data_IF_464615772246
#
_entry.id   IF_464615772246
#
_cell.length_a   1.000
_cell.length_b   1.000
_cell.length_c   1.000
_cell.angle_alpha   90.00
_cell.angle_beta   90.00
_cell.angle_gamma   90.00
#
_symmetry.space_group_name_H-M   'P 1'
#
loop_
_entity.id
_entity.type
_entity.pdbx_description
1 polymer ?
#
# COMPACT_ATOMS: atom_id res chain seq x y z
N UNK A 1 4.17 -4.93 4.19
CA UNK A 1 3.40 -5.71 3.36
C UNK A 1 4.67 -5.85 1.90
N UNK A 2 4.77 -6.87 1.30
CA UNK A 2 5.44 -7.38 0.27
C UNK A 2 5.08 -6.74 -1.01
N UNK A 3 6.06 -6.59 -2.00
CA UNK A 3 5.15 -6.63 -3.12
C UNK A 3 4.59 -7.98 -4.06
N UNK A 4 4.48 -9.62 -3.79
CA UNK A 4 4.11 -10.36 -3.28
C UNK A 4 2.59 -10.27 -3.33
N UNK A 5 2.07 -9.98 -1.84
CA UNK A 5 1.07 -9.55 -0.96
C UNK A 5 0.47 -8.64 -2.02
N UNK A 6 1.13 -7.97 -2.55
CA UNK A 6 0.41 -6.49 -3.28
C UNK A 6 -0.49 -7.24 -4.78
N UNK A 7 -0.13 -8.31 -5.16
CA UNK A 7 -0.54 -8.48 -6.78
C UNK A 7 -2.17 -9.59 -5.83
N UNK A 8 -1.82 -10.19 -4.97
CA UNK A 8 -3.15 -10.43 -4.95
C UNK A 8 -4.74 -9.73 -4.74
N UNK A 9 -5.12 -9.72 -5.88
CA UNK A 9 -6.44 -9.10 -6.62
C UNK A 9 -7.46 -9.60 -5.69
N UNK A 10 -8.06 -10.46 -5.05
CA UNK A 10 -9.40 -10.50 -4.25
C UNK A 10 -8.86 -10.65 -2.76
N UNK A 11 -9.81 -10.57 -2.15
CA UNK A 11 -10.29 -10.41 -0.83
C UNK A 11 -9.97 -11.76 -0.39
N UNK A 12 -9.88 -12.99 -0.94
CA UNK A 12 -9.82 -14.26 -0.47
C UNK A 12 -8.13 -14.70 -0.56
N UNK A 13 -7.57 -14.14 -1.32
CA UNK A 13 -6.16 -14.42 -1.89
C UNK A 13 -5.59 -13.91 -0.66
N UNK A 14 -5.80 -12.84 -0.09
CA UNK A 14 -5.38 -12.02 0.99
C UNK A 14 -5.54 -12.45 1.83
N UNK A 15 -6.46 -13.26 2.18
CA UNK A 15 -7.11 -13.41 3.75
C UNK A 15 -5.98 -14.60 4.01
N UNK A 16 -5.97 -15.78 2.64
CA UNK A 16 -5.44 -16.66 2.67
C UNK A 16 -3.69 -16.86 2.89
N UNK A 17 -3.17 -15.61 2.09
CA UNK A 17 -2.16 -15.29 2.07
C UNK A 17 -1.55 -14.34 3.64
N UNK A 18 -2.12 -14.05 4.30
CA UNK A 18 -2.22 -13.42 5.69
C UNK A 18 -2.24 -14.50 6.71
N UNK A 19 -2.96 -15.35 6.51
CA UNK A 19 -3.42 -16.53 7.49
C UNK A 19 -2.14 -17.30 7.15
N UNK A 20 -1.27 -17.69 6.15
CA UNK A 20 0.35 -18.10 5.53
C UNK A 20 1.08 -17.58 6.39
N UNK A 21 1.26 -16.67 6.50
CA UNK A 21 2.48 -15.42 6.85
C UNK A 21 1.70 -15.40 8.08
N UNK A 22 0.59 -14.98 8.81
CA UNK A 22 0.88 -15.29 10.28
C UNK A 22 1.26 -16.82 10.62
N UNK A 23 0.96 -17.85 10.26
CA UNK A 23 1.48 -19.32 10.73
C UNK A 23 2.60 -19.45 10.41
N UNK A 24 3.69 -18.53 9.43
CA UNK A 24 5.05 -18.97 9.37
C UNK A 24 5.78 -18.01 9.73
N UNK A 25 5.55 -17.11 10.17
CA UNK A 25 6.44 -15.95 11.55
C UNK A 25 7.17 -16.20 12.09
N UNK A 26 7.04 -17.43 12.87
CA UNK A 26 7.93 -17.63 13.71
C UNK A 26 8.58 -18.96 13.65
N UNK A 27 8.56 -19.81 12.46
CA UNK A 27 8.75 -21.22 12.00
C UNK A 27 10.65 -21.19 11.99
N UNK A 28 11.25 -21.81 12.34
CA UNK A 28 12.18 -22.42 12.36
C UNK A 28 13.18 -23.41 11.20
N UNK A 29 12.24 -24.41 11.41
CA UNK A 29 12.49 -25.79 10.71
C UNK A 29 11.30 -25.82 9.19
N UNK A 30 12.23 -26.10 8.27
CA UNK A 30 11.58 -26.88 7.03
C UNK A 30 10.05 -28.05 7.09
N UNK A 31 10.29 -28.15 8.60
CA UNK A 31 9.07 -29.28 9.19
C UNK A 31 7.89 -28.64 9.47
N UNK A 32 8.59 -27.64 10.31
CA UNK A 32 7.07 -26.22 10.85
C UNK A 32 6.95 -25.75 10.16
N UNK A 33 7.27 -25.16 8.69
CA UNK A 33 6.91 -24.37 7.88
C UNK A 33 6.09 -25.46 6.65
N UNK A 34 6.29 -26.63 6.58
CA UNK A 34 5.70 -27.38 6.01
C UNK A 34 3.91 -27.66 6.67
N UNK A 35 4.32 -27.88 7.73
CA UNK A 35 2.97 -28.01 8.89
C UNK A 35 2.10 -26.84 8.89
N UNK A 36 2.64 -25.69 8.54
CA UNK A 36 1.69 -24.64 8.34
C UNK A 36 0.72 -24.38 7.51
N UNK A 37 1.39 -24.57 6.11
CA UNK A 37 0.87 -24.49 5.02
C UNK A 37 -0.41 -25.74 4.88
N UNK A 38 0.10 -27.14 5.35
CA UNK A 38 -0.83 -27.97 5.44
C UNK A 38 -2.18 -27.57 6.88
N UNK A 39 -1.46 -26.64 7.47
CA UNK A 39 -2.44 -26.52 8.65
C UNK A 39 -3.67 -25.10 7.75
N UNK A 40 -3.35 -24.35 6.99
CA UNK A 40 -3.92 -23.61 6.22
C UNK A 40 -5.01 -23.82 5.14
N UNK A 41 -4.31 -25.30 4.61
CA UNK A 41 -5.04 -25.98 3.44
C UNK A 41 -6.55 -26.71 4.29
N UNK A 42 -6.13 -27.15 5.94
CA UNK A 42 -7.01 -27.84 6.41
C UNK A 42 -8.17 -26.68 6.77
N UNK A 43 -7.63 -24.94 7.28
CA UNK A 43 -8.57 -24.15 7.79
C UNK A 43 -9.34 -23.56 6.23
N UNK A 44 -8.57 -23.37 5.46
CA UNK A 44 -8.75 -22.93 3.95
C UNK A 44 -8.90 -23.65 2.56
N UNK A 45 -9.26 -24.84 2.54
CA UNK A 45 -9.65 -25.64 1.68
C UNK A 45 -9.00 -24.85 -0.01
N UNK A 46 -10.15 -23.66 -0.09
CA UNK A 46 -9.63 -23.07 -1.53
C UNK A 46 -8.03 -22.79 -1.98
N UNK A 47 -7.27 -22.33 -1.00
CA UNK A 47 -6.24 -22.32 -0.97
C UNK A 47 -5.27 -23.35 -2.04
N UNK A 48 -5.83 -24.15 -2.35
CA UNK A 48 -5.57 -25.61 -2.96
C UNK A 48 -5.34 -25.00 -4.71
N UNK A 49 -6.65 -24.44 -4.87
CA UNK A 49 -6.49 -23.95 -5.79
C UNK A 49 -5.99 -22.56 -6.48
N UNK A 50 -5.78 -22.08 -5.69
CA UNK A 50 -4.65 -21.17 -5.68
C UNK A 50 -3.50 -20.84 -6.35
N UNK A 51 -3.02 -20.60 -7.70
CA UNK A 51 -1.70 -21.32 -8.43
C UNK A 51 -0.41 -20.83 -7.98
N UNK A 52 -0.44 -19.96 -6.88
CA UNK A 52 0.87 -19.15 -6.09
C UNK A 52 0.97 -20.08 -5.18
N UNK A 53 -0.19 -21.01 -4.36
CA UNK A 53 0.15 -21.40 -2.83
C UNK A 53 1.18 -22.17 -2.85
N UNK A 54 0.96 -23.64 -3.38
CA UNK A 54 2.49 -24.58 -3.75
C UNK A 54 3.48 -24.16 -4.21
N UNK A 55 3.79 -23.51 -5.27
CA UNK A 55 4.98 -23.00 -5.61
C UNK A 55 5.56 -21.93 -4.37
N UNK A 56 4.68 -21.14 -3.66
CA UNK A 56 5.67 -20.69 -2.81
C UNK A 56 5.50 -21.41 -1.86
N UNK A 57 5.20 -22.57 -1.47
CA UNK A 57 5.20 -23.53 -0.71
C UNK A 57 6.51 -24.15 -0.63
N UNK A 58 6.72 -24.51 -1.96
CA UNK A 58 7.81 -25.21 -1.76
C UNK A 58 9.28 -24.11 -2.11
N UNK A 59 9.15 -23.08 -2.65
CA UNK A 59 9.93 -22.03 -2.05
C UNK A 59 10.44 -21.68 -1.26
N UNK A 60 9.37 -21.45 -0.38
CA UNK A 60 9.89 -21.34 1.30
C UNK A 60 10.46 -22.20 1.63
N UNK A 61 9.98 -23.39 1.33
CA UNK A 61 10.51 -24.65 2.40
C UNK A 61 12.46 -24.26 1.76
N UNK A 62 12.92 -24.72 0.53
CA UNK A 62 13.57 -24.64 0.08
C UNK A 62 14.88 -23.37 0.10
N UNK A 63 14.18 -22.51 0.74
CA UNK A 63 14.88 -20.84 1.28
C UNK A 63 15.24 -20.98 2.82
N UNK A 64 14.19 -21.75 3.30
CA UNK A 64 14.46 -21.93 5.48
C UNK A 64 15.90 -23.23 5.16
N UNK A 65 16.63 -23.69 4.11
CA UNK A 65 17.78 -24.21 4.38
C UNK A 65 19.30 -23.19 4.63
N UNK A 66 18.99 -21.78 4.84
CA UNK A 66 19.86 -20.77 4.47
C UNK A 66 20.31 -19.99 5.87
N UNK A 67 19.13 -20.01 6.40
CA UNK A 67 19.00 -18.87 8.08
C UNK A 67 18.08 -19.34 8.83
N UNK A 68 18.77 -18.62 10.09
CA UNK A 68 17.81 -18.73 11.49
C UNK A 68 16.63 -17.87 11.66
N UNK A 69 15.55 -18.64 10.98
CA UNK A 69 14.27 -18.21 11.01
C UNK A 69 13.42 -17.48 9.76
N UNK A 70 12.93 -18.87 8.93
CA UNK A 70 12.62 -17.83 7.51
C UNK A 70 11.16 -18.31 7.45
N UNK A 71 10.30 -16.56 6.86
CA UNK A 71 9.04 -17.11 7.17
C UNK A 71 8.41 -16.29 5.68
N UNK A 72 7.42 -16.46 5.11
CA UNK A 72 6.83 -16.27 3.63
C UNK A 72 7.37 -14.75 3.56
N UNK A 73 7.29 -13.83 4.81
CA UNK A 73 7.36 -12.80 4.54
C UNK A 73 8.95 -12.49 4.04
N UNK A 74 10.04 -13.13 4.90
CA UNK A 74 11.50 -12.91 4.55
C UNK A 74 11.93 -13.76 3.50
N UNK A 75 11.02 -14.57 2.83
CA UNK A 75 11.31 -14.67 1.80
C UNK A 75 10.91 -14.05 0.48
N UNK A 76 9.91 -13.41 0.61
CA UNK A 76 9.53 -12.24 -0.14
C UNK A 76 10.35 -11.23 0.13
N UNK A 77 10.78 -10.09 1.39
CA UNK A 77 11.37 -9.76 1.57
C UNK A 77 12.85 -9.83 1.07
N UNK A 78 13.67 -11.13 1.06
CA UNK A 78 14.63 -11.67 0.06
C UNK A 78 14.71 -11.52 -1.33
N UNK A 79 13.63 -11.98 -2.31
CA UNK A 79 13.43 -11.98 -3.51
C UNK A 79 13.62 -10.48 -4.10
N UNK A 80 12.59 -9.44 -3.23
CA UNK A 80 12.46 -8.12 -3.64
C UNK A 80 13.78 -7.37 -3.55
N UNK A 81 14.97 -8.10 -2.39
CA UNK A 81 16.05 -7.55 -1.80
C UNK A 81 16.89 -7.97 -2.87
N UNK A 82 16.67 -9.20 -3.60
CA UNK A 82 17.60 -9.75 -4.64
C UNK A 82 17.24 -8.64 -6.09
N UNK A 83 16.26 -8.46 -5.79
CA UNK A 83 15.60 -7.34 -7.16
C UNK A 83 16.22 -6.09 -7.03
N UNK A 84 16.08 -5.56 -5.83
CA UNK A 84 16.47 -4.29 -6.07
C UNK A 84 18.11 -4.20 -5.28
N UNK A 85 18.82 -5.26 -4.73
CA UNK A 85 20.66 -5.03 -4.78
C UNK A 85 20.73 -4.37 -3.60
N UNK A 86 20.10 -4.20 -2.35
CA UNK A 86 19.98 -3.59 -1.43
C UNK A 86 21.50 -3.86 -0.31
N UNK A 87 22.50 -4.86 -0.74
CA UNK A 87 23.89 -4.64 -0.21
C UNK A 87 24.65 -3.23 -1.47
N UNK A 88 24.04 -3.32 -1.84
CA UNK A 88 25.13 -2.38 -3.01
C UNK A 88 24.30 -0.99 -3.17
N UNK A 89 23.62 -0.41 -1.95
CA UNK A 89 22.68 0.99 -2.32
C UNK A 89 22.86 1.46 -0.87
N UNK A 90 24.17 1.67 -0.11
CA UNK A 90 24.98 2.61 0.13
C UNK A 90 25.72 3.08 -0.54
N UNK A 91 26.16 2.50 -1.51
CA UNK A 91 27.18 2.67 -2.43
C UNK A 91 26.96 2.50 -4.18
N UNK A 92 27.01 3.34 -5.27
CA UNK A 92 26.85 3.11 -6.44
C UNK A 92 25.87 1.98 -7.60
N UNK A 93 24.93 2.53 -8.00
CA UNK A 93 24.87 1.84 -9.82
C UNK A 93 24.89 0.49 -10.51
N UNK A 94 23.87 -0.01 -9.97
CA UNK A 94 23.05 -0.95 -11.23
C UNK A 94 21.79 -1.59 -10.11
N UNK A 95 20.64 -1.59 -10.59
CA UNK A 95 19.49 -1.66 -10.79
C UNK A 95 19.89 -2.99 -11.83
N UNK A 96 19.46 -4.34 -10.87
CA UNK A 96 20.24 -5.76 -12.21
C UNK A 96 18.88 -6.20 -12.80
N UNK A 97 17.90 -5.46 -12.31
CA UNK A 97 16.60 -5.79 -12.51
C UNK A 97 15.98 -6.85 -12.34
N UNK A 98 14.88 -7.88 -13.67
CA UNK A 98 14.55 -9.61 -14.03
C UNK A 98 15.67 -10.46 -14.39
N UNK A 99 16.64 -9.47 -14.70
CA UNK A 99 18.18 -10.15 -15.16
C UNK A 99 18.73 -11.03 -14.04
N UNK A 100 18.74 -10.69 -12.72
CA UNK A 100 19.03 -11.41 -11.59
C UNK A 100 18.21 -12.80 -11.30
N UNK A 101 17.34 -13.15 -12.53
CA UNK A 101 16.68 -14.43 -12.38
C UNK A 101 16.96 -15.17 -13.40
N UNK A 102 16.77 -16.83 -13.57
CA UNK A 102 17.08 -17.66 -14.74
C UNK A 102 15.67 -17.37 -15.16
N UNK A 103 15.23 -17.25 -16.47
CA UNK A 103 14.29 -17.52 -17.60
C UNK A 103 12.97 -18.49 -16.15
N UNK A 104 13.59 -19.65 -15.59
CA UNK A 104 13.36 -20.67 -15.04
C UNK A 104 12.17 -20.35 -13.53
N UNK A 105 12.62 -19.26 -12.89
CA UNK A 105 12.70 -18.98 -11.68
C UNK A 105 11.13 -18.15 -12.19
N UNK A 106 11.61 -16.76 -13.28
CA UNK A 106 10.39 -15.93 -14.03
C UNK A 106 9.47 -16.43 -14.66
N UNK A 107 9.48 -17.91 -14.50
CA UNK A 107 8.00 -18.79 -14.91
C UNK A 107 7.39 -19.23 -14.15
N UNK A 108 7.53 -18.98 -13.27
CA UNK A 108 7.11 -19.99 -11.61
C UNK A 108 6.05 -19.03 -11.36
N UNK A 109 4.59 -19.51 -11.18
CA UNK A 109 3.32 -18.55 -10.43
C UNK A 109 3.56 -17.56 -9.58
N UNK A 110 4.29 -18.08 -8.65
CA UNK A 110 4.70 -17.37 -7.17
C UNK A 110 5.71 -16.06 -7.33
N UNK A 111 6.40 -15.94 -8.94
CA UNK A 111 7.39 -15.08 -9.17
C UNK A 111 6.47 -13.76 -9.89
N UNK A 112 5.46 -14.32 -10.55
CA UNK A 112 5.00 -13.39 -11.50
C UNK A 112 5.09 -11.91 -11.48
N UNK A 113 4.82 -11.72 -9.90
CA UNK A 113 4.55 -10.55 -9.51
C UNK A 113 5.73 -9.48 -9.91
N UNK A 114 6.99 -10.11 -9.90
CA UNK A 114 8.09 -9.66 -10.01
C UNK A 114 7.93 -8.48 -11.80
N UNK A 115 7.52 -9.58 -12.81
CA UNK A 115 7.72 -8.99 -13.73
C UNK A 115 6.25 -7.68 -13.91
N UNK A 116 5.09 -7.89 -13.09
CA UNK A 116 4.41 -6.40 -13.65
C UNK A 116 5.25 -5.19 -12.41
N UNK A 117 5.55 -5.59 -10.96
CA UNK A 117 6.46 -4.66 -10.48
C UNK A 117 7.37 -4.04 -11.31
N UNK A 118 8.21 -5.14 -11.68
CA UNK A 118 9.65 -4.39 -13.18
C UNK A 118 9.33 -3.32 -14.02
N UNK A 119 7.68 -3.67 -14.97
CA UNK A 119 7.31 -3.06 -15.77
C UNK A 119 6.70 -1.81 -15.52
N UNK A 120 6.23 -1.68 -14.26
CA UNK A 120 5.58 -0.57 -13.51
C UNK A 120 7.23 0.35 -13.14
N UNK A 121 7.50 -0.05 -12.43
CA UNK A 121 8.86 0.64 -12.04
C UNK A 121 9.60 1.66 -13.07
N UNK A 122 10.05 0.61 -14.48
CA UNK A 122 10.42 1.43 -15.31
C UNK A 122 9.54 2.28 -16.02
N UNK A 123 7.89 2.28 -16.60
CA UNK A 123 7.46 2.98 -16.70
C UNK A 123 7.38 4.11 -16.02
N UNK A 124 7.58 4.42 -14.73
CA UNK A 124 7.64 5.33 -13.64
C UNK A 124 9.14 6.24 -14.28
N UNK A 125 10.30 5.36 -14.03
CA UNK A 125 11.32 5.83 -14.37
C UNK A 125 11.38 6.78 -15.64
N UNK A 126 10.67 6.15 -16.66
CA UNK A 126 10.28 6.82 -18.01
C UNK A 126 9.91 7.85 -17.70
N UNK A 127 8.45 7.85 -17.19
CA UNK A 127 7.44 8.64 -16.76
C UNK A 127 7.96 10.25 -16.16
N UNK A 128 8.45 9.71 -14.81
CA UNK A 128 9.17 10.89 -13.90
C UNK A 128 10.64 10.79 -13.49
N UNK A 129 11.28 11.13 -15.06
CA UNK A 129 12.56 11.78 -14.77
C UNK A 129 13.27 12.14 -13.92
N UNK A 130 12.52 12.95 -13.14
CA UNK A 130 12.72 14.01 -11.42
C UNK A 130 12.89 13.19 -10.35
N UNK A 131 12.35 12.26 -10.51
CA UNK A 131 12.21 11.04 -9.42
C UNK A 131 12.98 9.82 -9.15
N UNK A 132 14.16 9.86 -7.58
CA UNK A 132 14.75 9.27 -8.05
C UNK A 132 14.27 7.73 -8.08
N UNK A 133 15.05 6.71 -8.06
CA UNK A 133 14.94 4.99 -8.03
C UNK A 133 14.21 4.81 -7.16
N UNK A 134 14.52 5.09 -5.75
CA UNK A 134 13.82 4.65 -4.51
C UNK A 134 12.49 5.38 -4.45
N UNK A 135 12.16 6.47 -5.16
CA UNK A 135 10.54 7.24 -5.57
C UNK A 135 9.58 6.31 -6.55
N UNK A 136 10.91 5.60 -7.81
CA UNK A 136 9.41 4.98 -8.40
C UNK A 136 9.00 3.69 -8.38
N UNK A 137 10.27 3.22 -7.22
CA UNK A 137 10.24 1.66 -7.02
C UNK A 137 8.52 1.92 -5.34
N UNK A 138 9.17 2.98 -4.72
CA UNK A 138 7.63 2.91 -4.17
C UNK A 138 6.40 3.32 -4.59
N UNK A 139 6.19 4.10 -5.37
CA UNK A 139 5.56 3.85 -6.42
C UNK A 139 4.73 3.12 -6.89
N UNK A 140 5.53 1.86 -8.11
CA UNK A 140 5.66 0.53 -8.04
C UNK A 140 4.73 0.02 -7.58
N UNK A 141 5.40 0.06 -6.17
CA UNK A 141 5.01 -1.34 -5.29
C UNK A 141 3.43 -0.89 -4.86
N UNK A 142 2.99 0.69 -4.75
CA UNK A 142 1.88 0.93 -4.29
C UNK A 142 1.13 0.86 -5.13
N UNK A 143 0.83 0.86 -6.34
CA UNK A 143 0.19 0.92 -7.98
C UNK A 143 -0.10 -0.63 -7.95
N UNK A 144 0.93 -1.39 -7.58
CA UNK A 144 0.15 -2.91 -8.12
C UNK A 144 -1.03 -3.99 -6.83
N UNK A 145 -1.48 -2.72 -5.54
CA UNK A 145 -2.22 -2.72 -5.07
C UNK A 145 -3.43 -1.87 -5.20
N UNK A 146 -3.50 -0.81 -5.38
CA UNK A 146 -4.60 0.27 -5.79
C UNK A 146 -4.71 0.79 -7.44
N UNK A 147 -5.65 0.89 -7.51
CA UNK A 147 -5.70 1.31 -8.71
C UNK A 147 -6.02 3.29 -8.90
N UNK A 148 -4.52 3.76 -9.22
CA UNK A 148 -4.18 4.78 -8.87
C UNK A 148 -3.35 5.51 -10.01
N UNK A 149 -3.50 7.02 -10.67
CA UNK A 149 -2.66 6.66 -12.07
C UNK A 149 -1.47 7.44 -11.60
N UNK A 150 -0.52 7.19 -12.71
CA UNK A 150 0.75 7.29 -12.38
C UNK A 150 1.20 8.99 -12.16
N UNK A 151 0.22 9.68 -12.52
CA UNK A 151 0.48 11.15 -12.32
C UNK A 151 -0.10 11.49 -10.71
N UNK A 152 -1.13 10.83 -10.22
CA UNK A 152 -1.19 10.95 -8.89
C UNK A 152 -0.39 10.49 -8.22
N UNK A 153 0.05 9.04 -8.05
CA UNK A 153 1.12 9.00 -7.31
C UNK A 153 2.11 9.79 -7.72
N UNK A 154 3.06 10.09 -8.63
CA UNK A 154 4.05 11.27 -8.23
C UNK A 154 3.84 12.55 -7.72
N UNK A 155 2.28 13.03 -7.98
CA UNK A 155 1.90 13.97 -6.97
C UNK A 155 1.51 14.03 -5.00
N UNK A 156 1.38 12.36 -5.09
CA UNK A 156 1.36 12.33 -3.48
C UNK A 156 2.93 11.90 -2.89
N UNK A 157 3.26 11.68 -3.80
CA UNK A 157 4.84 11.31 -3.54
C UNK A 157 5.88 12.53 -3.53
N UNK A 158 5.81 13.39 -4.31
CA UNK A 158 6.51 14.89 -4.17
C UNK A 158 5.88 15.48 -2.74
N UNK A 159 4.89 15.39 -2.53
CA UNK A 159 4.20 15.99 -1.39
C UNK A 159 4.56 14.82 -0.05
N UNK A 160 4.49 13.74 -0.22
CA UNK A 160 5.61 13.35 1.07
C UNK A 160 6.10 13.01 0.99
N UNK A 161 7.14 14.19 0.52
CA UNK A 161 9.06 13.94 0.53
C UNK A 161 8.97 15.74 0.13
N UNK A 162 7.93 16.83 0.77
CA UNK A 162 8.21 17.92 0.78
C UNK A 162 8.94 17.85 1.99
N UNK A 163 9.92 18.40 1.83
CA UNK A 163 11.11 18.98 3.18
C UNK A 163 10.04 20.15 4.03
N UNK A 164 9.47 20.91 3.36
CA UNK A 164 8.47 21.47 4.05
C UNK A 164 6.96 21.25 4.18
N UNK A 165 6.54 19.96 4.26
CA UNK A 165 5.80 19.43 4.58
C UNK A 165 5.52 18.64 6.13
N UNK A 166 4.83 19.60 6.45
CA UNK A 166 4.57 19.16 7.89
C UNK A 166 3.98 17.82 8.52
N UNK A 167 3.60 16.71 7.62
CA UNK A 167 2.97 15.51 7.50
C UNK A 167 3.51 14.15 7.79
N UNK A 168 4.75 14.39 7.77
CA UNK A 168 5.37 13.27 7.14
C UNK A 168 6.57 12.62 8.20
N UNK A 169 5.89 13.17 9.91
CA UNK A 169 7.21 12.88 10.88
C UNK A 169 6.28 11.58 11.16
N UNK A 170 6.70 10.05 10.82
CA UNK A 170 6.76 8.46 11.36
C UNK A 170 5.43 7.36 9.91
N UNK A 171 5.10 8.46 8.72
CA UNK A 171 4.44 7.21 7.97
C UNK A 171 5.62 7.25 6.66
N UNK A 172 5.26 5.78 6.31
CA UNK A 172 5.60 5.47 4.92
C UNK A 172 5.15 6.01 4.09
N UNK A 173 5.31 6.07 2.65
CA UNK A 173 4.58 6.01 2.02
C UNK A 173 3.24 5.74 1.41
N UNK A 174 3.37 3.93 1.66
CA UNK A 174 2.32 3.53 1.64
C UNK A 174 1.05 4.18 2.87
N UNK A 175 1.17 4.30 3.97
CA UNK A 175 0.32 4.69 4.87
C UNK A 175 -0.33 5.78 4.15
N UNK A 176 0.60 6.53 3.90
CA UNK A 176 0.18 7.81 3.62
C UNK A 176 -0.91 8.12 2.07
N UNK A 177 -0.52 6.88 1.21
CA UNK A 177 -0.98 6.55 0.12
C UNK A 177 -2.44 5.84 0.38
N UNK A 178 -2.42 5.28 1.42
CA UNK A 178 -3.50 4.57 1.51
C UNK A 178 -4.53 5.58 2.83
N UNK A 179 -4.13 6.11 3.32
CA UNK A 179 -4.90 7.71 4.01
C UNK A 179 -5.55 8.08 2.84
N UNK A 180 -4.85 8.84 1.63
CA UNK A 180 -5.35 9.60 0.54
C UNK A 180 -6.42 8.69 0.22
N UNK A 181 -6.17 7.20 -0.29
CA UNK A 181 -7.39 6.56 -0.77
C UNK A 181 -8.25 6.40 -0.05
N UNK A 182 -8.18 6.41 1.18
CA UNK A 182 -9.51 6.08 2.42
C UNK A 182 -10.35 7.32 2.20
N UNK A 183 -9.85 8.59 2.22
CA UNK A 183 -10.27 9.76 2.07
C UNK A 183 -11.00 10.26 1.43
N UNK A 184 -10.71 9.58 -0.07
CA UNK A 184 -11.36 9.69 -0.72
C UNK A 184 -12.68 8.86 -1.22
N UNK A 185 -12.81 7.76 -0.51
CA UNK A 185 -13.97 6.97 -0.33
C UNK A 185 -14.80 8.03 0.62
N UNK A 186 -14.51 9.15 1.10
CA UNK A 186 -15.86 9.38 2.05
C UNK A 186 -16.31 10.85 0.69
N UNK A 187 -15.83 10.70 -0.34
CA UNK A 187 -16.57 11.59 -1.25
C UNK A 187 -16.99 10.68 -2.75
N UNK A 188 -17.96 11.87 -3.50
CA UNK A 188 -18.69 11.34 -4.50
C UNK A 188 -17.63 11.90 -5.58
N UNK A 189 -18.37 11.44 -6.83
CA UNK A 189 -17.51 11.86 -8.31
C UNK A 189 -17.37 13.25 -8.51
N UNK A 190 -18.59 13.89 -7.67
CA UNK A 190 -18.85 15.86 -7.89
C UNK A 190 -17.29 16.43 -6.81
N UNK A 191 -16.94 15.56 -5.87
CA UNK A 191 -16.12 16.04 -4.54
C UNK A 191 -17.25 16.43 -3.51
N UNK A 192 -18.45 16.06 -3.34
CA UNK A 192 -19.07 16.31 -2.12
C UNK A 192 -18.74 15.02 -1.41
N UNK A 193 -19.46 15.22 0.05
CA UNK A 193 -19.05 14.29 1.10
C UNK A 193 -20.24 13.43 0.89
N UNK A 194 -20.42 12.13 0.51
CA UNK A 194 -20.89 11.23 1.23
C UNK A 194 -22.47 11.53 2.27
N UNK A 195 -23.80 11.56 1.72
CA UNK A 195 -24.40 11.42 2.67
C UNK A 195 -24.46 11.86 4.23
N UNK A 196 -24.29 10.18 4.08
CA UNK A 196 -23.71 9.42 5.77
C UNK A 196 -22.71 10.76 6.40
N UNK A 197 -21.75 10.61 5.61
CA UNK A 197 -20.57 11.49 6.23
C UNK A 197 -20.95 13.37 6.38
N UNK A 198 -21.46 13.63 5.19
CA UNK A 198 -21.72 14.96 5.48
C UNK A 198 -22.97 15.74 6.43
N UNK A 199 -23.80 14.35 6.84
CA UNK A 199 -24.41 14.67 8.51
C UNK A 199 -23.72 14.54 9.15
N UNK A 200 -23.09 13.76 9.60
CA UNK A 200 -21.97 13.77 10.66
C UNK A 200 -21.15 14.95 11.03
N UNK A 201 -20.64 15.22 9.89
CA UNK A 201 -19.45 16.59 10.12
C UNK A 201 -20.46 18.11 10.47
N UNK A 202 -21.58 18.08 9.63
CA UNK A 202 -22.19 19.10 9.90
C UNK A 202 -22.96 19.45 10.88
N UNK A 203 -23.22 17.88 12.05
CA UNK A 203 -23.86 18.26 13.19
C UNK A 203 -22.50 18.72 14.34
N UNK A 204 -21.26 18.06 13.85
CA UNK A 204 -20.27 18.95 14.72
C UNK A 204 -19.73 20.08 14.30
N UNK A 205 -20.26 20.18 12.97
CA UNK A 205 -19.95 21.51 12.48
C UNK A 205 -20.90 23.02 13.49
N UNK A 206 -21.63 22.34 13.29
CA UNK A 206 -22.90 23.41 13.85
C UNK A 206 -22.50 23.10 16.01
N UNK A 207 -22.23 22.59 16.64
CA UNK A 207 -21.33 21.99 17.52
C UNK A 207 -20.67 23.20 17.73
N UNK A 208 -19.57 23.57 16.95
CA UNK A 208 -18.69 24.45 16.71
C UNK A 208 -18.75 25.30 15.82
N UNK A 209 -19.89 26.23 15.59
CA UNK A 209 -20.09 27.31 14.63
C UNK A 209 -19.61 28.70 15.00
N UNK A 210 -19.13 28.31 15.56
CA UNK A 210 -18.92 30.15 16.46
C UNK A 210 -17.13 30.09 16.49
N UNK A 211 -16.68 28.78 15.91
CA UNK A 211 -14.90 28.64 15.64
C UNK A 211 -14.93 29.44 14.31
N UNK A 212 -13.20 29.87 14.33
CA UNK A 212 -13.34 30.63 12.87
C UNK A 212 -12.48 29.24 11.96
N UNK A 213 -13.35 29.42 10.37
CA UNK A 213 -13.42 29.26 9.19
C UNK A 213 -12.19 28.02 8.84
N UNK A 214 -10.95 28.40 9.32
CA UNK A 214 -9.28 27.69 9.52
C UNK A 214 -9.68 26.63 10.37
N UNK A 215 -10.25 26.87 11.85
CA UNK A 215 -9.97 25.65 12.69
C UNK A 215 -11.15 24.94 12.55
N UNK A 216 -12.12 25.56 12.30
CA UNK A 216 -13.25 24.00 11.77
C UNK A 216 -13.18 23.29 10.70
N UNK A 217 -11.96 23.90 9.55
CA UNK A 217 -11.24 22.84 8.17
C UNK A 217 -10.46 22.15 8.82
N UNK A 218 -9.63 23.01 10.14
CA UNK A 218 -8.30 21.74 11.41
C UNK A 218 -9.08 20.79 11.64
N UNK A 219 -10.04 21.20 12.46
CA UNK A 219 -10.96 20.02 13.46
C UNK A 219 -11.24 18.78 12.18
N UNK A 220 -12.17 19.26 11.06
CA UNK A 220 -12.84 18.26 10.70
C UNK A 220 -12.16 17.40 9.83
N UNK A 221 -11.18 17.87 9.27
CA UNK A 221 -9.90 16.98 8.35
C UNK A 221 -9.68 15.83 9.83
N UNK A 222 -8.91 16.48 11.24
CA UNK A 222 -8.18 15.61 12.11
C UNK A 222 -9.33 14.58 12.34
N UNK A 223 -10.84 14.90 12.62
CA UNK A 223 -11.66 14.02 13.24
C UNK A 223 -12.05 12.96 12.56
N UNK A 224 -12.04 13.25 11.22
CA UNK A 224 -12.68 12.36 10.25
C UNK A 224 -11.59 11.48 9.41
N UNK A 225 -10.40 11.83 9.45
CA UNK A 225 -9.14 11.38 8.92
C UNK A 225 -8.86 11.70 7.36
N UNK A 226 -9.03 13.01 7.26
CA UNK A 226 -9.25 13.66 5.98
C UNK A 226 -7.94 13.81 5.24
N UNK A 227 -7.65 13.53 4.64
CA UNK A 227 -6.62 13.47 3.87
C UNK A 227 -5.49 14.93 3.34
N UNK A 228 -4.79 15.33 3.58
CA UNK A 228 -4.72 17.12 3.22
C UNK A 228 -4.55 17.63 1.89
N UNK A 229 -4.82 16.66 0.92
CA UNK A 229 -5.06 16.90 -0.73
C UNK A 229 -6.57 16.78 -0.66
N UNK A 230 -7.61 16.78 0.27
CA UNK A 230 -8.67 16.99 0.41
C UNK A 230 -9.67 17.82 1.30
N UNK A 231 -8.35 18.66 1.61
CA UNK A 231 -8.81 19.57 2.31
C UNK A 231 -9.33 20.55 1.89
N UNK A 232 -8.83 21.30 0.50
CA UNK A 232 -9.66 22.48 0.06
C UNK A 232 -11.36 21.73 -0.68
N UNK A 233 -11.52 20.37 -0.72
CA UNK A 233 -12.60 20.11 -0.87
C UNK A 233 -13.62 20.45 0.62
N UNK A 234 -12.90 19.99 1.54
CA UNK A 234 -13.29 20.34 2.82
C UNK A 234 -14.42 21.52 3.38
N UNK A 235 -12.90 22.51 2.92
CA UNK A 235 -12.98 23.95 3.04
C UNK A 235 -14.21 24.82 2.12
N UNK A 236 -14.31 24.48 1.20
CA UNK A 236 -15.61 24.53 0.21
C UNK A 236 -16.98 24.21 1.17
N UNK A 237 -16.72 22.89 1.80
CA UNK A 237 -17.91 22.35 1.65
C UNK A 237 -18.76 23.19 3.13
N UNK A 238 -17.48 23.04 4.07
CA UNK A 238 -17.83 24.14 5.08
C UNK A 238 -18.18 25.29 4.81
N UNK A 239 -17.86 26.07 4.21
CA UNK A 239 -18.17 27.67 3.91
C UNK A 239 -19.86 27.03 3.72
N UNK A 240 -20.04 27.00 2.18
CA UNK A 240 -21.86 26.72 2.22
C UNK A 240 -22.79 26.06 3.13
N UNK A 241 -21.84 25.16 4.16
CA UNK A 241 -22.30 24.63 5.30
C UNK A 241 -22.97 25.82 6.12
N UNK A 242 -22.06 26.88 6.48
CA UNK A 242 -22.13 27.79 7.60
C UNK A 242 -23.23 29.11 6.97
N UNK A 243 -23.24 29.02 5.90
CA UNK A 243 -24.81 29.70 5.18
C UNK A 243 -25.72 29.19 5.99
N UNK A 244 -25.75 27.89 5.28
CA UNK A 244 -27.17 27.12 5.43
C UNK A 244 -27.97 27.53 7.35
N UNK A 245 -26.18 27.26 8.30
CA UNK A 245 -26.32 27.48 9.75
C UNK A 245 -27.10 29.08 9.64
N UNK A 246 -26.56 29.68 9.63
CA UNK A 246 -26.93 31.31 9.32
C UNK A 246 -28.30 31.52 9.05
N UNK A 247 -28.62 31.05 8.20
CA UNK A 247 -30.42 30.97 7.71
C UNK A 247 -31.36 30.35 8.52
N UNK A 248 -30.63 29.02 9.23
CA UNK A 248 -31.78 28.22 10.08
C UNK A 248 -31.36 29.23 11.36
N UNK A 249 -31.04 30.17 11.92
CA UNK A 249 -31.07 31.22 13.33
C UNK A 249 -32.15 32.41 13.17
#
# INVERSE_FOLDING_TARGET
>A
MSAFENQLTTPEERIVFSHVELKTRMNKTKEDIAKSFDYVLKQRPEAASMPWFNPLKDAVIDFVTAEDNASVACYIDSVEYKYTGRVILMLNEDVKGLGAFTESELSEPHMQWLKVLDRKYHEYRDLFTELDSGACFAMARYSTLHDQTPEKLAELYKAFTDPNGRWFIGLTFKQWADWYHKSSEMFDESGSPLAEQAEKMFKTLTVWKDQEHEENVSWLCRNYEIHPFHKPIISKWIAECREKIAEAQ
#
